data_IF_196593368887
#
_entry.id   IF_196593368887
#
_cell.length_a   1.000
_cell.length_b   1.000
_cell.length_c   1.000
_cell.angle_alpha   90.00
_cell.angle_beta   90.00
_cell.angle_gamma   90.00
#
_symmetry.space_group_name_H-M   'P 1'
#
loop_
_entity.id
_entity.type
_entity.pdbx_description
1 polymer ?
#
# COMPACT_ATOMS: atom_id res chain seq x y z
N UNK A 1 -47.14 -9.83 -57.71
CA UNK A 1 -46.49 -11.01 -56.60
C UNK A 1 -45.20 -11.06 -56.24
N UNK A 2 -45.10 -11.12 -54.60
CA UNK A 2 -44.23 -11.48 -53.87
C UNK A 2 -42.49 -10.41 -53.95
N UNK A 3 -42.44 -9.22 -52.63
CA UNK A 3 -41.15 -8.99 -52.99
C UNK A 3 -40.62 -9.56 -52.33
N UNK A 4 -38.94 -10.08 -52.56
CA UNK A 4 -38.45 -10.44 -51.59
C UNK A 4 -37.14 -9.32 -51.43
N UNK A 5 -37.68 -8.90 -50.23
CA UNK A 5 -35.90 -8.17 -49.53
C UNK A 5 -34.97 -9.07 -48.97
N UNK A 6 -33.59 -9.16 -49.73
CA UNK A 6 -32.84 -9.97 -48.91
C UNK A 6 -32.26 -9.18 -47.61
N UNK A 7 -32.44 -8.99 -47.17
CA UNK A 7 -31.44 -8.20 -45.90
C UNK A 7 -30.42 -9.27 -44.94
N UNK A 8 -29.40 -8.66 -45.61
CA UNK A 8 -27.94 -9.20 -45.45
C UNK A 8 -27.74 -8.51 -43.77
N UNK A 9 -27.67 -9.36 -43.01
CA UNK A 9 -27.14 -9.31 -41.27
C UNK A 9 -25.44 -9.50 -41.75
N UNK A 10 -25.24 -7.85 -41.88
CA UNK A 10 -23.60 -7.97 -41.51
C UNK A 10 -23.45 -8.44 -40.12
N UNK A 11 -22.99 -9.20 -39.55
CA UNK A 11 -22.36 -9.79 -38.26
C UNK A 11 -21.31 -8.74 -38.22
N UNK A 12 -21.10 -7.48 -37.62
CA UNK A 12 -20.02 -6.74 -37.28
C UNK A 12 -19.25 -7.55 -35.90
N UNK A 13 -18.73 -8.67 -35.88
CA UNK A 13 -18.16 -9.29 -34.94
C UNK A 13 -17.09 -8.04 -34.29
N UNK A 14 -17.22 -6.54 -33.45
CA UNK A 14 -16.24 -6.51 -32.40
C UNK A 14 -15.19 -7.18 -32.03
N UNK A 15 -13.97 -7.51 -32.95
CA UNK A 15 -12.47 -7.77 -32.03
C UNK A 15 -12.56 -6.61 -31.28
N UNK A 16 -12.98 -7.09 -29.82
CA UNK A 16 -12.13 -6.21 -29.04
C UNK A 16 -10.63 -6.25 -29.25
N UNK A 17 -10.12 -5.13 -29.59
CA UNK A 17 -8.63 -5.33 -29.50
C UNK A 17 -8.03 -5.41 -28.05
N UNK A 18 -7.79 -6.47 -27.33
CA UNK A 18 -7.20 -6.50 -26.40
C UNK A 18 -5.70 -5.74 -26.72
N UNK A 19 -5.74 -4.43 -25.71
CA UNK A 19 -4.30 -4.06 -25.69
C UNK A 19 -3.42 -4.46 -25.69
N UNK A 20 -2.36 -5.05 -26.59
CA UNK A 20 -0.71 -6.10 -25.41
C UNK A 20 -0.37 -5.65 -24.55
N UNK A 21 -0.42 -6.80 -23.70
CA UNK A 21 0.39 -6.01 -22.08
C UNK A 21 1.78 -5.64 -22.49
N UNK A 22 1.83 -3.76 -22.37
CA UNK A 22 3.26 -3.66 -22.59
C UNK A 22 4.25 -4.02 -21.64
N UNK A 23 4.64 -5.11 -21.23
CA UNK A 23 5.56 -5.66 -20.12
C UNK A 23 7.39 -4.77 -20.87
N UNK A 24 7.83 -4.49 -19.37
CA UNK A 24 9.05 -4.07 -19.99
C UNK A 24 9.88 -5.73 -20.75
N UNK A 25 11.13 -5.53 -21.26
CA UNK A 25 11.42 -6.67 -21.96
C UNK A 25 11.97 -7.81 -21.38
N UNK A 26 12.26 -7.45 -19.87
CA UNK A 26 12.91 -8.52 -18.85
C UNK A 26 11.85 -9.23 -17.75
N UNK A 27 10.32 -8.27 -18.45
CA UNK A 27 9.50 -9.53 -17.89
C UNK A 27 8.32 -10.68 -18.41
N UNK A 28 8.08 -11.15 -18.06
CA UNK A 28 7.77 -12.36 -18.26
C UNK A 28 6.39 -12.54 -17.37
N UNK A 29 5.17 -12.38 -17.58
CA UNK A 29 4.10 -12.76 -17.41
C UNK A 29 3.21 -14.10 -17.58
N UNK A 30 2.92 -15.06 -16.67
CA UNK A 30 2.13 -16.36 -17.66
C UNK A 30 1.31 -17.02 -15.78
N UNK A 31 0.15 -16.57 -16.76
CA UNK A 31 -1.25 -17.30 -15.67
C UNK A 31 -1.17 -18.47 -16.16
N UNK A 32 -1.13 -19.68 -14.96
CA UNK A 32 -0.93 -21.17 -14.75
C UNK A 32 -2.70 -21.59 -15.21
N UNK A 33 -3.30 -22.35 -15.40
CA UNK A 33 -4.05 -23.08 -15.65
C UNK A 33 -5.56 -22.99 -14.41
N UNK A 34 -4.46 -23.26 -12.60
CA UNK A 34 -5.43 -22.96 -11.49
C UNK A 34 -5.64 -21.02 -11.33
N UNK A 35 -4.82 -20.76 -12.39
CA UNK A 35 -4.98 -19.09 -12.35
C UNK A 35 -3.91 -18.21 -11.80
N UNK A 36 -2.79 -18.98 -11.17
CA UNK A 36 -1.99 -18.78 -10.56
C UNK A 36 -1.00 -17.95 -11.12
N UNK A 37 -0.88 -16.73 -10.86
CA UNK A 37 -0.10 -15.35 -11.79
C UNK A 37 1.46 -15.81 -11.62
N UNK A 38 2.30 -15.78 -12.53
CA UNK A 38 3.36 -16.22 -12.40
C UNK A 38 4.16 -15.20 -13.14
N UNK A 39 4.76 -14.03 -12.78
CA UNK A 39 5.62 -12.80 -13.25
C UNK A 39 6.89 -13.26 -12.58
N UNK A 40 7.90 -13.67 -14.20
CA UNK A 40 10.01 -13.80 -14.28
C UNK A 40 10.22 -12.04 -14.55
N UNK A 41 11.09 -11.92 -13.67
CA UNK A 41 11.91 -10.34 -13.90
C UNK A 41 13.36 -10.90 -14.22
N UNK A 42 13.86 -10.99 -15.42
CA UNK A 42 15.25 -11.53 -15.42
C UNK A 42 16.39 -9.95 -15.65
N UNK A 43 17.17 -10.36 -14.49
CA UNK A 43 18.15 -9.67 -14.03
C UNK A 43 19.70 -10.16 -13.64
N UNK A 44 20.16 -10.64 -14.86
CA UNK A 44 21.80 -11.38 -14.96
C UNK A 44 22.52 -10.88 -14.08
N UNK A 45 22.64 -9.87 -13.46
CA UNK A 45 23.42 -8.67 -12.82
C UNK A 45 24.43 -9.47 -11.42
N UNK A 46 23.67 -10.20 -10.80
CA UNK A 46 24.03 -11.82 -9.61
C UNK A 46 23.79 -12.57 -9.98
N UNK A 47 24.48 -13.35 -9.12
CA UNK A 47 23.52 -15.24 -9.86
C UNK A 47 23.14 -15.34 -8.43
N UNK A 48 22.08 -14.59 -8.11
CA UNK A 48 21.38 -14.96 -7.32
C UNK A 48 20.02 -14.26 -7.78
N UNK A 49 18.21 -15.37 -7.45
CA UNK A 49 17.32 -15.46 -7.68
C UNK A 49 16.29 -14.59 -5.83
N UNK A 50 15.56 -13.58 -6.19
CA UNK A 50 14.29 -13.55 -5.28
C UNK A 50 13.22 -14.36 -5.71
N UNK A 51 12.50 -15.09 -4.56
CA UNK A 51 10.99 -15.57 -5.39
C UNK A 51 10.20 -14.97 -4.07
N UNK A 52 9.29 -14.47 -4.63
CA UNK A 52 8.10 -13.43 -3.72
C UNK A 52 6.52 -14.60 -4.05
N UNK A 53 5.89 -14.56 -3.40
CA UNK A 53 4.69 -14.86 -2.95
C UNK A 53 3.54 -13.64 -2.66
N UNK A 54 2.74 -13.08 -3.00
CA UNK A 54 1.85 -12.07 -2.83
C UNK A 54 0.69 -12.63 -2.82
N UNK A 55 0.04 -12.10 -1.60
CA UNK A 55 -1.80 -12.65 -1.66
C UNK A 55 -2.58 -11.38 -1.42
N UNK A 56 -3.73 -11.17 -1.96
CA UNK A 56 -4.58 -10.20 -2.10
C UNK A 56 -5.15 -10.10 -1.05
N UNK A 57 -4.63 -10.32 0.31
CA UNK A 57 -4.47 -9.69 1.94
C UNK A 57 -4.52 -8.85 2.22
N UNK A 58 -4.77 -8.68 3.77
CA UNK A 58 -4.51 -7.60 4.42
C UNK A 58 -5.09 -6.85 5.49
N UNK A 59 -4.53 -5.83 6.18
CA UNK A 59 -5.51 -5.14 6.75
C UNK A 59 -7.05 -4.87 6.30
N UNK A 60 -6.54 -4.41 5.27
CA UNK A 60 -8.05 -3.97 4.03
C UNK A 60 -9.25 -5.29 4.54
N UNK A 61 -8.96 -6.79 4.39
CA UNK A 61 -9.62 -7.54 4.60
C UNK A 61 -9.77 -8.36 5.91
N UNK A 62 -9.69 -7.47 7.17
CA UNK A 62 -9.99 -7.86 8.26
C UNK A 62 -11.07 -6.84 8.49
N UNK A 63 -11.55 -7.61 9.89
CA UNK A 63 -12.51 -7.05 10.82
C UNK A 63 -12.33 -6.57 12.22
N UNK A 64 -12.90 -6.20 13.37
CA UNK A 64 -12.48 -6.15 14.22
C UNK A 64 -12.04 -6.90 15.30
N UNK A 65 -12.45 -8.55 14.40
CA UNK A 65 -12.16 -9.54 15.49
C UNK A 65 -11.23 -10.23 14.54
N UNK A 66 -10.69 -9.53 13.40
CA UNK A 66 -9.55 -10.41 12.82
C UNK A 66 -8.26 -9.19 13.06
N UNK A 67 -8.22 -7.89 13.73
CA UNK A 67 -7.26 -7.24 13.24
C UNK A 67 -5.96 -7.21 13.67
N UNK A 68 -4.68 -7.30 13.13
CA UNK A 68 -3.91 -7.43 12.98
C UNK A 68 -3.46 -9.22 12.59
N UNK A 69 -4.17 -9.51 12.58
CA UNK A 69 -4.00 -11.52 12.36
C UNK A 69 -3.47 -11.69 11.09
N UNK A 70 -3.34 -10.93 9.64
CA UNK A 70 -2.74 -10.64 8.58
C UNK A 70 -1.36 -10.80 8.72
N UNK A 71 -0.81 -9.85 10.06
CA UNK A 71 0.44 -9.47 10.42
C UNK A 71 1.05 -10.82 10.97
N UNK A 72 0.03 -11.14 12.04
CA UNK A 72 0.62 -12.21 12.39
C UNK A 72 0.09 -13.86 11.97
N UNK A 73 0.08 -13.46 11.19
CA UNK A 73 -0.60 -14.82 9.44
C UNK A 73 1.12 -14.77 8.99
N UNK A 74 1.40 -13.82 9.33
CA UNK A 74 2.58 -13.86 8.37
C UNK A 74 4.22 -14.14 8.91
N UNK A 75 4.22 -14.13 10.45
CA UNK A 75 4.78 -14.35 11.44
C UNK A 75 4.89 -16.06 11.04
N UNK A 76 3.69 -16.66 11.53
CA UNK A 76 3.27 -18.06 11.33
C UNK A 76 3.82 -18.52 9.83
N UNK A 77 3.71 -17.62 8.59
CA UNK A 77 4.31 -18.01 7.73
C UNK A 77 5.76 -18.77 7.80
N UNK A 78 6.43 -18.42 8.53
CA UNK A 78 8.00 -18.91 8.55
C UNK A 78 8.02 -19.94 9.68
N UNK A 79 6.93 -20.53 9.75
CA UNK A 79 6.85 -21.52 10.91
C UNK A 79 6.72 -23.08 10.84
N UNK A 80 6.57 -23.73 10.82
CA UNK A 80 5.86 -25.52 11.07
C UNK A 80 5.37 -25.48 9.70
N UNK A 81 5.75 -26.61 8.76
CA UNK A 81 4.67 -26.69 7.55
C UNK A 81 4.65 -28.20 7.27
N UNK A 82 3.86 -29.19 6.42
CA UNK A 82 3.86 -30.27 6.65
C UNK A 82 5.20 -30.89 5.97
N UNK A 83 6.11 -29.88 5.34
CA UNK A 83 7.39 -30.85 4.82
C UNK A 83 8.67 -30.34 5.95
N UNK A 84 8.40 -29.73 6.57
CA UNK A 84 9.41 -28.36 7.62
C UNK A 84 8.42 -28.36 9.06
N UNK A 85 8.34 -29.63 10.02
CA UNK A 85 7.23 -29.69 10.94
C UNK A 85 7.51 -29.03 11.83
N UNK A 86 8.86 -28.49 12.31
CA UNK A 86 9.43 -27.56 13.34
C UNK A 86 10.36 -26.40 12.87
N UNK A 87 10.23 -24.97 13.87
CA UNK A 87 11.22 -24.47 13.62
C UNK A 87 12.59 -24.78 13.30
N UNK A 88 12.97 -25.30 14.45
CA UNK A 88 14.35 -25.61 14.46
C UNK A 88 15.02 -26.27 13.17
N UNK A 89 13.70 -27.08 12.36
CA UNK A 89 14.38 -27.82 10.72
C UNK A 89 14.13 -26.36 9.86
N UNK A 90 13.06 -25.75 9.75
CA UNK A 90 12.61 -24.43 9.41
C UNK A 90 14.13 -23.76 9.15
N UNK A 91 14.86 -23.33 10.25
CA UNK A 91 15.80 -22.41 10.63
C UNK A 91 17.19 -23.34 10.00
N UNK A 92 17.35 -24.60 9.75
CA UNK A 92 18.22 -25.17 9.38
C UNK A 92 18.14 -25.48 7.20
N UNK A 93 16.61 -25.44 7.33
CA UNK A 93 16.21 -25.46 6.16
C UNK A 93 16.74 -24.16 5.30
N UNK A 94 16.98 -22.90 5.79
CA UNK A 94 16.81 -21.78 6.03
C UNK A 94 18.67 -21.82 5.09
N UNK A 95 18.82 -22.09 5.99
CA UNK A 95 20.69 -22.16 6.26
C UNK A 95 21.40 -22.94 5.01
N UNK A 96 20.69 -24.29 5.22
CA UNK A 96 21.08 -25.04 4.25
C UNK A 96 21.02 -24.29 2.59
N UNK A 97 19.77 -24.02 2.70
CA UNK A 97 19.74 -22.74 1.17
C UNK A 97 20.50 -21.61 1.07
N UNK A 98 21.45 -21.28 2.12
CA UNK A 98 21.93 -19.90 2.13
C UNK A 98 20.59 -18.91 2.05
N UNK A 99 19.11 -19.29 2.67
CA UNK A 99 18.08 -18.37 2.15
C UNK A 99 18.08 -16.94 2.97
N UNK A 100 18.33 -16.05 2.65
CA UNK A 100 17.73 -14.38 3.55
C UNK A 100 16.37 -14.25 3.00
N UNK A 101 15.96 -14.41 4.29
CA UNK A 101 13.98 -14.06 3.74
C UNK A 101 13.17 -12.71 5.08
N UNK A 102 12.20 -12.76 4.78
CA UNK A 102 11.67 -11.42 4.81
C UNK A 102 10.15 -11.80 4.36
N UNK A 103 8.80 -11.29 5.29
CA UNK A 103 7.76 -11.06 5.15
C UNK A 103 7.34 -9.10 5.03
N UNK A 104 6.28 -8.90 4.60
CA UNK A 104 5.51 -7.73 4.64
C UNK A 104 3.94 -7.47 4.90
N UNK A 105 3.42 -7.40 5.90
CA UNK A 105 1.83 -6.89 5.68
C UNK A 105 1.87 -5.70 5.79
N UNK A 106 1.00 -5.00 4.55
CA UNK A 106 0.22 -3.74 4.17
C UNK A 106 -1.32 -3.31 4.77
N UNK A 107 -1.85 -2.44 4.32
CA UNK A 107 -3.04 -2.42 4.39
C UNK A 107 -3.94 -2.98 2.93
N UNK A 108 -2.94 -3.17 1.60
CA UNK A 108 -3.39 -3.66 0.28
C UNK A 108 -2.60 -5.51 -0.06
N UNK A 109 -1.92 -5.70 1.07
CA UNK A 109 -1.01 -6.90 0.21
C UNK A 109 -0.49 -7.61 2.02
N UNK A 110 -0.44 -9.20 1.64
CA UNK A 110 0.97 -9.58 2.43
C UNK A 110 1.19 -9.99 1.21
N UNK A 111 3.03 -10.28 1.56
CA UNK A 111 3.66 -10.89 0.49
C UNK A 111 4.82 -11.22 1.58
N UNK A 112 5.43 -12.32 1.45
CA UNK A 112 6.54 -13.63 1.25
C UNK A 112 7.67 -13.69 0.69
N UNK A 113 8.64 -13.38 0.80
CA UNK A 113 10.12 -13.29 0.05
C UNK A 113 11.40 -13.66 0.66
N UNK A 114 11.85 -14.19 -0.68
CA UNK A 114 13.37 -14.79 -0.05
C UNK A 114 14.73 -14.55 -1.11
N UNK A 115 15.46 -14.48 -1.04
CA UNK A 115 17.01 -14.40 -2.03
C UNK A 115 18.12 -15.13 -1.48
N UNK A 116 18.19 -16.31 -2.55
CA UNK A 116 19.12 -17.21 -2.39
C UNK A 116 20.02 -17.00 -3.93
N UNK A 117 20.99 -18.49 -3.83
CA UNK A 117 21.97 -18.36 -5.24
C UNK A 117 20.69 -19.59 -6.28
N UNK A 118 20.80 -18.75 -7.82
CA UNK A 118 20.03 -19.20 -8.43
C UNK A 118 19.76 -20.76 -8.76
N UNK A 119 21.12 -21.16 -8.31
CA UNK A 119 21.70 -23.09 -8.25
C UNK A 119 20.45 -23.84 -7.59
N UNK A 120 19.55 -23.06 -6.65
CA UNK A 120 18.94 -23.78 -5.41
C UNK A 120 17.33 -23.23 -5.94
N UNK A 121 17.15 -22.89 -6.91
CA UNK A 121 16.20 -21.85 -7.39
C UNK A 121 14.62 -22.96 -6.81
N UNK A 122 14.98 -23.79 -7.31
CA UNK A 122 14.00 -25.35 -7.53
C UNK A 122 13.61 -25.43 -5.96
N UNK A 123 14.44 -25.73 -5.37
CA UNK A 123 14.44 -25.90 -4.06
C UNK A 123 13.76 -24.80 -3.35
N UNK A 124 14.60 -23.68 -3.61
CA UNK A 124 13.78 -22.03 -3.16
C UNK A 124 11.82 -22.48 -3.13
N UNK A 125 11.73 -23.05 -4.67
CA UNK A 125 10.55 -22.68 -5.13
C UNK A 125 9.95 -23.70 -4.43
N UNK A 126 10.18 -25.16 -4.60
CA UNK A 126 9.21 -26.58 -2.98
C UNK A 126 9.57 -25.55 -1.85
N UNK A 127 10.75 -24.91 -1.03
CA UNK A 127 9.81 -24.10 -0.03
C UNK A 127 9.14 -23.25 0.47
N UNK A 128 8.70 -22.41 -0.50
CA UNK A 128 7.86 -21.50 -0.63
C UNK A 128 6.62 -22.32 -1.09
N UNK A 129 6.00 -23.42 -2.01
CA UNK A 129 5.44 -24.19 -1.62
C UNK A 129 4.70 -25.18 -0.38
N UNK A 130 6.09 -25.27 0.34
CA UNK A 130 5.42 -26.30 1.66
C UNK A 130 4.91 -24.61 2.76
N UNK A 131 5.01 -23.67 2.49
CA UNK A 131 4.87 -22.79 3.45
C UNK A 131 3.34 -21.66 3.09
N UNK A 132 3.29 -21.75 1.80
CA UNK A 132 1.58 -21.00 1.18
C UNK A 132 0.68 -21.93 1.00
N UNK A 133 0.93 -23.39 0.82
CA UNK A 133 -0.31 -24.23 1.24
C UNK A 133 -0.62 -25.08 2.31
N UNK A 134 0.62 -25.50 3.24
CA UNK A 134 0.77 -26.20 3.83
C UNK A 134 1.29 -25.90 5.40
N UNK A 135 0.62 -24.71 5.76
CA UNK A 135 1.28 -24.14 6.87
C UNK A 135 0.37 -25.13 7.91
N UNK A 136 1.18 -25.59 9.40
CA UNK A 136 0.48 -26.08 10.37
C UNK A 136 -0.25 -25.53 11.60
N UNK A 137 0.21 -24.45 11.58
CA UNK A 137 -0.29 -23.70 12.76
C UNK A 137 0.20 -24.11 14.01
N UNK A 138 1.25 -24.70 14.79
CA UNK A 138 0.76 -25.38 16.18
C UNK A 138 0.79 -24.28 17.53
N UNK A 139 0.01 -24.77 17.37
CA UNK A 139 -0.93 -23.89 19.47
C UNK A 139 0.19 -23.49 19.99
N UNK A 140 1.62 -24.63 20.20
CA UNK A 140 2.78 -23.99 20.83
C UNK A 140 3.42 -22.57 20.22
N UNK A 141 4.02 -22.66 19.15
CA UNK A 141 4.25 -21.86 18.14
C UNK A 141 3.71 -20.42 18.09
N UNK A 142 1.75 -20.45 17.97
CA UNK A 142 1.25 -19.93 18.32
C UNK A 142 1.63 -18.73 19.31
N UNK A 143 1.27 -19.60 20.29
CA UNK A 143 1.54 -19.49 22.30
C UNK A 143 2.81 -18.25 22.34
N UNK A 144 4.17 -18.44 21.56
CA UNK A 144 5.14 -17.96 21.62
C UNK A 144 5.42 -16.76 20.59
N UNK A 145 4.45 -16.72 19.46
CA UNK A 145 4.59 -15.81 18.19
C UNK A 145 3.43 -14.42 18.56
N UNK A 146 2.31 -15.03 19.04
CA UNK A 146 1.47 -13.86 19.63
C UNK A 146 2.04 -12.36 20.69
N UNK A 147 2.51 -12.72 21.63
CA UNK A 147 3.65 -11.79 22.43
C UNK A 147 4.52 -11.38 21.60
N UNK A 148 5.24 -11.80 20.55
CA UNK A 148 6.27 -11.18 19.96
C UNK A 148 6.06 -10.32 19.45
N UNK A 149 4.73 -10.61 18.33
CA UNK A 149 3.76 -9.57 17.29
C UNK A 149 3.37 -8.33 18.36
N UNK A 150 2.88 -8.81 19.56
CA UNK A 150 2.11 -7.88 20.60
C UNK A 150 3.50 -6.95 20.92
N UNK A 151 4.50 -7.58 20.91
CA UNK A 151 5.63 -6.74 21.70
C UNK A 151 6.04 -5.27 20.31
N UNK A 152 6.04 -5.78 19.16
CA UNK A 152 5.94 -4.68 18.07
C UNK A 152 4.95 -3.98 18.08
N UNK A 153 3.64 -3.77 18.49
CA UNK A 153 2.73 -3.07 18.55
C UNK A 153 3.51 -2.29 19.72
N UNK A 154 3.63 -2.64 21.07
CA UNK A 154 4.33 -1.74 22.51
C UNK A 154 5.55 -1.44 22.12
N UNK A 155 6.02 -1.76 20.93
CA UNK A 155 7.34 -0.59 20.40
C UNK A 155 6.89 0.40 19.66
N UNK A 156 5.48 0.11 18.93
CA UNK A 156 5.28 1.14 17.92
C UNK A 156 4.62 2.26 18.63
N UNK A 157 3.60 2.07 20.07
CA UNK A 157 3.08 2.79 21.21
C UNK A 157 4.03 3.59 21.99
N UNK A 158 5.74 3.21 22.25
CA UNK A 158 6.47 4.14 22.57
C UNK A 158 7.14 5.16 21.79
N UNK A 159 6.28 5.08 20.56
CA UNK A 159 6.52 6.08 19.81
C UNK A 159 6.06 7.58 20.18
N UNK A 160 6.60 8.47 20.26
CA UNK A 160 6.03 9.55 20.64
C UNK A 160 4.53 10.09 20.06
N UNK A 161 4.44 9.95 18.37
CA UNK A 161 3.44 10.15 17.63
C UNK A 161 2.23 8.96 17.17
N UNK A 162 2.18 7.89 18.13
CA UNK A 162 1.15 6.71 18.07
C UNK A 162 0.13 7.25 18.93
N UNK A 163 -0.10 7.90 19.29
CA UNK A 163 -1.77 8.82 19.91
C UNK A 163 -2.11 9.37 18.67
N UNK A 164 -1.59 10.06 18.53
CA UNK A 164 -1.63 11.25 17.17
C UNK A 164 -2.42 10.18 15.90
N UNK A 165 -1.18 9.16 15.52
CA UNK A 165 -1.69 8.45 14.33
C UNK A 165 -3.02 7.53 14.41
N UNK A 166 -3.15 6.83 15.76
CA UNK A 166 -4.06 6.34 15.89
C UNK A 166 -5.45 6.87 15.98
N UNK A 167 -5.35 7.89 16.98
CA UNK A 167 -6.74 8.98 17.01
C UNK A 167 -7.18 9.52 15.53
N UNK A 168 -5.88 10.06 14.61
CA UNK A 168 -5.94 10.43 13.16
C UNK A 168 -6.92 9.16 12.35
N UNK A 169 -6.42 8.16 12.71
CA UNK A 169 -6.76 7.19 11.63
C UNK A 169 -8.23 6.43 12.15
N UNK A 170 -8.74 6.70 12.82
CA UNK A 170 -9.53 6.37 14.05
C UNK A 170 -10.54 7.30 13.33
N UNK A 171 -10.30 8.82 13.20
CA UNK A 171 -11.47 9.86 12.92
C UNK A 171 -11.55 9.98 11.14
N UNK A 172 -10.33 9.55 10.53
CA UNK A 172 -10.22 9.47 9.26
C UNK A 172 -11.64 7.81 8.27
N UNK A 173 -11.31 6.84 9.24
CA UNK A 173 -11.83 5.60 8.39
C UNK A 173 -12.93 5.20 9.21
N UNK A 174 -13.19 5.87 10.31
CA UNK A 174 -14.27 5.30 11.81
C UNK A 174 -14.37 4.39 12.10
N UNK A 175 -15.59 3.25 11.82
CA UNK A 175 -15.84 2.14 11.82
C UNK A 175 -14.92 1.01 11.47
N UNK A 176 -14.84 1.61 10.03
CA UNK A 176 -13.40 0.92 9.28
C UNK A 176 -11.76 1.08 9.28
N UNK A 177 -11.60 1.72 10.66
CA UNK A 177 -10.44 1.46 11.22
C UNK A 177 -9.57 0.47 10.87
N UNK A 178 -9.84 -0.42 11.31
CA UNK A 178 -8.83 -1.75 10.95
C UNK A 178 -8.30 -1.92 10.06
N UNK A 179 -9.14 -1.73 8.69
CA UNK A 179 -9.10 -1.65 7.70
C UNK A 179 -7.16 -0.99 7.39
N UNK A 180 -7.17 -0.34 8.23
CA UNK A 180 -5.85 0.93 7.78
C UNK A 180 -4.94 0.79 9.00
N UNK A 181 -5.19 -0.13 9.58
CA UNK A 181 -4.17 -0.92 10.91
C UNK A 181 -3.56 -1.74 10.86
N UNK A 182 -2.71 -2.49 9.93
CA UNK A 182 -2.03 -3.56 9.85
C UNK A 182 -0.95 -3.98 11.42
N UNK A 183 -1.01 -2.99 12.17
CA UNK A 183 -0.60 -3.36 13.19
C UNK A 183 -1.47 -4.23 14.15
N UNK A 184 -3.01 -3.94 14.07
CA UNK A 184 -3.43 -4.70 14.95
C UNK A 184 -4.06 -4.37 16.33
N UNK A 185 -4.85 -4.75 16.74
CA UNK A 185 -5.58 -4.22 18.01
C UNK A 185 -4.20 -5.97 19.01
N UNK A 186 -4.10 -5.21 20.56
CA UNK A 186 -3.66 -5.78 21.46
C UNK A 186 -4.38 -7.22 21.73
N UNK A 187 -5.52 -7.16 22.39
CA UNK A 187 -6.62 -8.15 22.37
C UNK A 187 -6.64 -9.03 21.56
N UNK A 188 -6.87 -8.98 20.10
CA UNK A 188 -7.01 -9.65 19.26
C UNK A 188 -5.76 -10.35 18.97
N UNK A 189 -4.56 -10.00 19.07
CA UNK A 189 -3.37 -10.31 18.30
C UNK A 189 -2.84 -11.38 19.89
N UNK A 190 -3.27 -11.02 20.79
CA UNK A 190 -2.64 -11.77 22.11
C UNK A 190 -3.68 -13.11 22.25
N UNK A 191 -4.81 -12.76 22.04
CA UNK A 191 -6.24 -14.04 21.48
C UNK A 191 -6.47 -14.20 20.78
N UNK A 192 -5.32 -14.60 19.35
CA UNK A 192 -5.43 -14.93 18.27
C UNK A 192 -5.21 -17.07 18.33
N UNK A 193 -6.35 -17.58 17.87
CA UNK A 193 -5.70 -19.29 18.05
C UNK A 193 -5.09 -19.85 16.58
N UNK A 194 -5.11 -20.82 16.46
CA UNK A 194 -4.87 -21.39 15.11
C UNK A 194 -6.09 -21.63 14.00
N UNK A 195 -7.19 -21.88 14.67
CA UNK A 195 -8.32 -22.05 13.88
C UNK A 195 -8.91 -20.43 13.28
N UNK A 196 -7.98 -19.13 13.98
CA UNK A 196 -8.28 -17.92 12.88
C UNK A 196 -7.41 -17.98 11.63
N UNK A 197 -6.45 -18.54 12.34
CA UNK A 197 -5.28 -18.74 11.04
C UNK A 197 -5.62 -19.66 9.70
N UNK A 198 -6.32 -20.64 10.09
CA UNK A 198 -7.16 -21.57 9.07
C UNK A 198 -8.37 -20.78 8.75
N UNK A 199 -8.58 -19.98 9.08
CA UNK A 199 -10.17 -18.90 8.77
C UNK A 199 -9.28 -18.22 7.73
N UNK A 200 -8.30 -17.50 7.61
CA UNK A 200 -7.76 -16.28 6.62
C UNK A 200 -7.10 -17.32 5.48
N UNK A 201 -6.86 -18.28 6.00
CA UNK A 201 -6.22 -18.88 5.01
C UNK A 201 -7.41 -19.71 4.14
N UNK A 202 -8.22 -20.04 4.39
CA UNK A 202 -9.57 -20.54 3.79
C UNK A 202 -9.94 -19.37 3.14
N UNK A 203 -9.78 -18.01 3.99
CA UNK A 203 -10.57 -17.12 3.09
C UNK A 203 -9.79 -16.76 1.83
N UNK A 204 -8.17 -16.58 1.93
CA UNK A 204 -7.31 -15.46 0.76
C UNK A 204 -6.39 -16.19 0.22
N UNK A 205 -5.92 -17.21 1.03
CA UNK A 205 -4.78 -18.26 0.38
C UNK A 205 -4.70 -19.47 -0.94
N UNK A 206 -5.58 -18.54 -1.97
CA UNK A 206 -5.71 -19.47 -3.41
C UNK A 206 -4.51 -19.17 -4.60
N UNK A 207 -4.18 -19.96 -5.26
CA UNK A 207 -3.65 -19.11 -6.52
C UNK A 207 -4.34 -18.44 -7.49
N UNK A 208 -5.81 -18.25 -7.34
CA UNK A 208 -6.41 -17.26 -8.16
C UNK A 208 -6.02 -16.04 -7.62
N UNK A 209 -6.02 -15.67 -5.89
CA UNK A 209 -5.93 -14.90 -5.60
C UNK A 209 -4.14 -14.30 -5.22
N UNK A 210 -3.08 -15.09 -5.84
CA UNK A 210 -2.18 -14.84 -5.52
C UNK A 210 -1.16 -14.55 -6.87
N UNK A 211 -0.04 -13.88 -6.49
CA UNK A 211 1.00 -14.06 -7.54
C UNK A 211 2.44 -14.18 -7.21
N UNK A 212 2.85 -15.50 -7.73
CA UNK A 212 4.50 -16.13 -7.51
C UNK A 212 5.01 -14.87 -8.71
N UNK A 213 6.25 -14.01 -8.02
CA UNK A 213 7.09 -13.57 -8.70
C UNK A 213 8.74 -14.10 -8.73
N UNK A 214 9.40 -14.62 -9.25
CA UNK A 214 10.90 -14.92 -9.63
C UNK A 214 11.71 -13.85 -10.47
N UNK A 215 12.39 -13.03 -9.30
CA UNK A 215 13.01 -12.49 -10.02
C UNK A 215 15.25 -12.57 -9.99
N UNK A 216 15.65 -12.11 -10.77
CA UNK A 216 17.34 -12.26 -10.95
C UNK A 216 17.70 -13.12 -11.62
N UNK A 217 19.72 -13.46 -11.70
CA UNK A 217 20.17 -14.83 -12.50
C UNK A 217 18.78 -15.74 -13.29
N UNK A 218 17.45 -15.67 -13.44
CA UNK A 218 16.50 -16.92 -13.72
C UNK A 218 16.45 -16.33 -15.35
N UNK A 219 15.82 -17.98 -15.73
CA UNK A 219 15.43 -18.01 -17.27
C UNK A 219 13.84 -18.06 -17.13
N UNK A 220 12.94 -17.44 -18.01
CA UNK A 220 11.64 -17.56 -17.50
C UNK A 220 11.15 -18.61 -18.17
N UNK A 221 11.69 -19.01 -19.41
CA UNK A 221 11.84 -20.60 -20.56
C UNK A 221 12.15 -21.82 -19.28
N UNK A 222 12.35 -21.59 -18.41
CA UNK A 222 12.89 -22.73 -17.22
C UNK A 222 12.23 -22.06 -16.22
N UNK A 223 11.70 -21.23 -15.61
CA UNK A 223 11.06 -21.08 -14.06
C UNK A 223 9.72 -21.16 -14.38
N UNK A 224 8.87 -21.21 -15.45
CA UNK A 224 7.67 -21.19 -15.83
C UNK A 224 7.48 -22.22 -15.46
N UNK A 225 7.49 -23.31 -16.51
CA UNK A 225 7.68 -24.86 -16.20
C UNK A 225 7.90 -25.62 -14.50
N UNK A 226 8.93 -24.59 -13.98
CA UNK A 226 8.96 -25.60 -12.55
C UNK A 226 8.21 -25.07 -11.55
N UNK A 227 7.42 -23.97 -11.71
CA UNK A 227 6.53 -23.15 -11.23
C UNK A 227 4.75 -23.86 -11.39
N UNK A 228 4.69 -24.16 -12.85
CA UNK A 228 3.67 -25.00 -13.34
C UNK A 228 3.46 -26.28 -12.95
N UNK A 229 4.64 -26.59 -12.32
CA UNK A 229 5.29 -28.19 -11.70
C UNK A 229 4.72 -28.40 -10.13
N UNK A 230 5.35 -27.25 -9.88
CA UNK A 230 4.85 -27.41 -7.94
C UNK A 230 4.11 -26.67 -7.27
N UNK A 231 3.11 -25.92 -8.29
CA UNK A 231 2.33 -24.89 -7.93
C UNK A 231 0.84 -25.56 -8.69
N UNK A 232 0.92 -25.83 -10.07
CA UNK A 232 -0.04 -26.00 -11.06
C UNK A 232 -1.02 -27.11 -10.56
N UNK A 233 -1.08 -27.76 -9.31
CA UNK A 233 -1.53 -28.59 -8.63
C UNK A 233 -2.60 -28.08 -7.23
N UNK A 234 -1.93 -26.60 -6.92
CA UNK A 234 -2.41 -25.51 -6.32
C UNK A 234 -4.14 -25.72 -6.47
N UNK A 235 -5.32 -26.30 -5.61
CA UNK A 235 -6.43 -26.05 -6.10
C UNK A 235 -7.00 -24.57 -5.75
N UNK A 236 -7.69 -23.72 -7.22
CA UNK A 236 -8.24 -22.33 -6.92
C UNK A 236 -9.14 -23.31 -6.01
N UNK A 237 -9.51 -21.19 -5.49
CA UNK A 237 -10.72 -21.06 -4.99
C UNK A 237 -11.90 -21.72 -5.67
N UNK A 238 -13.09 -22.03 -5.78
CA UNK A 238 -14.48 -22.14 -6.14
C UNK A 238 -15.25 -20.82 -6.21
N UNK A 239 -14.63 -19.91 -5.04
CA UNK A 239 -15.56 -18.52 -5.41
C UNK A 239 -14.26 -17.44 -5.44
N UNK A 240 -15.05 -16.19 -6.07
CA UNK A 240 -14.06 -15.07 -5.45
C UNK A 240 -14.31 -14.35 -3.82
N UNK A 241 -13.02 -14.68 -3.54
CA UNK A 241 -12.84 -14.17 -1.82
C UNK A 241 -13.73 -12.53 -1.87
N UNK A 242 -13.50 -12.03 -2.76
CA UNK A 242 -14.16 -10.60 -2.32
C UNK A 242 -15.31 -10.21 -2.96
N UNK A 243 -16.13 -11.19 -3.56
CA UNK A 243 -17.67 -10.76 -3.70
C UNK A 243 -18.20 -12.13 -2.89
N UNK A 244 -17.28 -13.24 -1.99
CA UNK A 244 -18.56 -13.98 -1.35
C UNK A 244 -18.23 -13.00 0.12
N UNK A 245 -16.93 -12.51 0.61
CA UNK A 245 -16.78 -11.66 1.85
C UNK A 245 -16.38 -10.24 1.29
N UNK A 246 -17.42 -9.57 0.43
CA UNK A 246 -17.70 -7.72 0.12
C UNK A 246 -17.07 -7.41 1.36
N UNK A 247 -16.06 -6.81 0.65
CA UNK A 247 -15.13 -4.93 1.76
C UNK A 247 -16.02 -4.23 2.03
N UNK A 248 -16.37 -3.67 3.03
CA UNK A 248 -17.31 -2.30 3.36
C UNK A 248 -16.38 -1.61 2.36
N UNK A 249 -17.39 -0.46 2.21
CA UNK A 249 -16.70 0.80 1.85
C UNK A 249 -16.14 2.00 2.67
N UNK A 250 -15.47 2.89 2.74
CA UNK A 250 -15.49 3.48 3.85
C UNK A 250 -16.87 5.20 3.89
N UNK A 251 -16.97 5.66 5.09
CA UNK A 251 -18.30 6.18 5.11
C UNK A 251 -17.90 7.75 4.75
N UNK A 252 -18.41 8.10 3.95
CA UNK A 252 -17.47 9.73 4.04
C UNK A 252 -17.40 10.25 5.20
N UNK A 253 -16.81 11.08 5.10
CA UNK A 253 -16.18 12.07 6.17
C UNK A 253 -17.53 13.44 6.35
N UNK A 254 -17.32 13.51 7.58
CA UNK A 254 -18.30 15.05 7.77
C UNK A 254 -17.71 15.87 8.18
N UNK A 255 -17.80 17.26 7.38
CA UNK A 255 -17.45 18.53 7.78
C UNK A 255 -15.82 18.75 7.77
N UNK A 256 -15.81 19.56 9.05
CA UNK A 256 -14.20 19.68 9.67
C UNK A 256 -14.17 18.29 10.94
N UNK A 257 -13.34 17.63 10.90
CA UNK A 257 -13.11 17.27 12.54
C UNK A 257 -11.53 17.65 13.04
N UNK A 258 -11.55 18.15 13.74
CA UNK A 258 -10.50 18.91 14.64
C UNK A 258 -10.02 18.12 16.30
N UNK A 259 -8.81 17.92 16.31
CA UNK A 259 -8.25 17.28 17.41
C UNK A 259 -7.13 17.45 18.13
N UNK A 260 -6.64 17.66 19.58
CA UNK A 260 -5.62 17.45 19.85
C UNK A 260 -4.63 16.69 20.74
N UNK A 261 -3.66 16.33 20.45
CA UNK A 261 -2.80 15.15 21.22
C UNK A 261 -1.55 16.27 22.48
N UNK A 262 -1.51 15.35 23.40
CA UNK A 262 -0.42 16.05 23.96
C UNK A 262 0.59 15.26 24.52
N UNK A 263 1.72 15.03 24.10
CA UNK A 263 2.56 14.17 24.34
C UNK A 263 4.33 15.00 25.02
N UNK A 264 4.70 15.30 26.31
CA UNK A 264 5.46 15.50 27.17
C UNK A 264 7.18 15.01 25.75
N UNK A 265 7.10 14.08 24.99
CA UNK A 265 8.09 13.73 24.39
C UNK A 265 8.19 14.32 23.08
N UNK A 266 6.99 15.12 22.69
CA UNK A 266 7.08 15.80 21.27
C UNK A 266 7.94 17.39 21.90
N UNK A 267 9.29 17.36 20.56
CA UNK A 267 9.82 18.27 20.42
C UNK A 267 9.31 19.33 19.45
N UNK A 268 8.34 19.38 19.24
CA UNK A 268 8.14 20.25 17.95
C UNK A 268 6.65 20.19 17.48
N UNK A 269 5.73 21.06 17.39
CA UNK A 269 4.11 20.76 17.24
C UNK A 269 4.41 19.83 15.69
N UNK A 270 3.41 19.09 15.75
CA UNK A 270 2.72 18.46 14.48
C UNK A 270 1.08 18.55 13.72
N UNK A 271 0.75 19.16 12.88
CA UNK A 271 -0.02 18.55 12.17
C UNK A 271 -0.17 17.74 11.22
N UNK A 272 -0.86 16.53 11.40
CA UNK A 272 -1.91 15.99 10.57
C UNK A 272 -3.17 16.42 9.61
N UNK A 273 -3.30 16.34 8.70
CA UNK A 273 -4.23 16.73 7.34
C UNK A 273 -4.83 16.03 6.40
N UNK A 274 -5.87 15.35 7.01
CA UNK A 274 -6.28 13.98 5.53
C UNK A 274 -7.52 14.29 5.25
N UNK A 275 -7.70 13.90 3.53
CA UNK A 275 -8.73 13.73 3.07
C UNK A 275 -9.41 12.51 2.58
N UNK A 276 -10.05 11.68 2.43
CA UNK A 276 -10.19 10.72 1.69
C UNK A 276 -10.13 11.26 0.30
N UNK A 277 -9.03 10.22 -0.16
CA UNK A 277 -8.66 10.48 -1.85
C UNK A 277 -9.23 9.14 -2.93
N UNK A 278 -8.86 9.49 -4.17
CA UNK A 278 -9.55 8.48 -5.36
C UNK A 278 -8.37 7.64 -5.18
N UNK A 279 -9.59 6.20 -5.39
CA UNK A 279 -8.88 5.01 -5.37
C UNK A 279 -8.58 4.25 -7.05
N UNK A 280 -8.23 2.99 -6.94
CA UNK A 280 -7.96 2.44 -8.61
C UNK A 280 -9.32 1.90 -9.04
N UNK A 281 -10.04 1.65 -8.06
CA UNK A 281 -11.38 1.27 -9.13
C UNK A 281 -12.48 2.56 -9.46
N UNK A 282 -12.32 3.13 -8.99
CA UNK A 282 -13.10 4.43 -9.18
C UNK A 282 -12.91 5.65 -10.09
N UNK A 283 -11.49 5.88 -9.79
CA UNK A 283 -10.96 7.16 -10.15
C UNK A 283 -9.19 6.74 -10.77
N UNK A 284 -9.15 5.83 -11.27
CA UNK A 284 -7.47 5.76 -11.45
C UNK A 284 -6.96 6.70 -12.29
N UNK A 285 -7.76 7.82 -12.67
CA UNK A 285 -6.99 8.68 -13.55
C UNK A 285 -6.72 10.08 -12.37
N UNK A 286 -7.59 10.09 -11.13
CA UNK A 286 -6.48 11.26 -10.46
C UNK A 286 -5.89 10.43 -9.59
N UNK A 287 -5.34 9.38 -9.13
CA UNK A 287 -4.67 8.53 -8.61
C UNK A 287 -2.60 9.32 -9.32
N UNK A 288 -3.28 9.01 -10.60
CA UNK A 288 -1.77 9.93 -11.39
C UNK A 288 -1.45 11.35 -11.36
N UNK A 289 -2.89 11.70 -11.20
CA UNK A 289 -3.13 13.21 -10.96
C UNK A 289 -2.30 14.26 -9.25
N UNK A 290 -3.18 12.90 -8.46
CA UNK A 290 -2.34 13.04 -7.20
C UNK A 290 -1.07 12.90 -6.43
N UNK A 291 0.17 12.32 -7.46
CA UNK A 291 1.31 11.87 -7.39
C UNK A 291 1.89 12.91 -8.01
N UNK A 292 1.43 13.84 -9.32
CA UNK A 292 2.17 14.93 -9.97
C UNK A 292 1.53 15.89 -9.41
N UNK A 293 1.05 16.47 -8.72
CA UNK A 293 0.48 17.03 -7.95
C UNK A 293 1.60 17.50 -6.51
N UNK A 294 1.27 16.21 -5.71
CA UNK A 294 2.33 16.22 -5.08
C UNK A 294 3.63 16.62 -5.12
N UNK A 295 3.74 15.91 -6.15
CA UNK A 295 5.59 16.39 -6.61
C UNK A 295 5.79 17.74 -7.20
N UNK A 296 4.52 17.97 -7.59
CA UNK A 296 4.94 19.64 -7.69
C UNK A 296 4.70 20.72 -6.37
N UNK A 297 4.14 20.04 -5.37
CA UNK A 297 4.01 21.05 -3.82
C UNK A 297 5.18 20.66 -3.38
N UNK A 298 5.81 19.85 -3.57
CA UNK A 298 7.25 19.07 -2.69
C UNK A 298 8.49 20.57 -3.10
N UNK A 299 8.66 20.70 -4.94
CA UNK A 299 9.82 21.16 -5.29
C UNK A 299 10.24 22.76 -4.27
N UNK A 300 11.37 22.82 -4.63
CA UNK A 300 11.78 24.05 -3.53
C UNK A 300 11.44 25.46 -4.28
N UNK A 301 11.40 25.05 -5.27
CA UNK A 301 10.87 26.43 -5.90
C UNK A 301 9.28 26.57 -6.24
N UNK A 302 8.57 25.53 -5.02
CA UNK A 302 6.89 25.92 -5.51
C UNK A 302 6.36 27.11 -4.29
N UNK A 303 5.29 27.24 -4.94
CA UNK A 303 5.20 28.77 -3.47
C UNK A 303 4.78 27.94 -2.40
N UNK A 304 4.49 26.72 -1.72
CA UNK A 304 4.28 26.38 -0.64
C UNK A 304 5.35 26.44 0.12
N UNK A 305 6.32 25.82 -0.84
CA UNK A 305 8.07 25.38 0.04
C UNK A 305 8.37 27.00 -0.12
N UNK A 306 8.44 28.01 -0.60
CA UNK A 306 8.79 29.43 -0.60
C UNK A 306 8.38 29.96 0.90
N UNK A 307 7.04 29.90 0.90
CA UNK A 307 6.46 30.60 1.61
C UNK A 307 5.97 30.25 3.07
N UNK A 308 6.42 28.88 3.54
CA UNK A 308 6.47 28.35 4.38
C UNK A 308 7.84 27.52 5.12
N UNK A 309 9.05 27.48 4.02
CA UNK A 309 9.87 26.64 4.49
C UNK A 309 11.47 28.16 4.37
N UNK A 310 11.01 28.72 3.25
CA UNK A 310 12.51 29.15 2.91
C UNK A 310 11.83 30.92 3.68
N UNK A 311 10.23 30.84 4.30
CA UNK A 311 10.34 32.17 4.78
C UNK A 311 10.70 32.03 6.63
N UNK A 312 10.74 30.44 7.07
CA UNK A 312 10.94 30.02 8.39
C UNK A 312 9.45 29.73 9.09
N UNK A 313 8.46 29.67 8.12
CA UNK A 313 7.12 29.53 9.15
C UNK A 313 7.27 28.14 9.79
N UNK A 314 7.62 27.25 8.67
CA UNK A 314 7.71 25.80 9.29
C UNK A 314 8.90 24.70 8.94
N UNK A 315 9.12 23.86 9.60
CA UNK A 315 10.56 23.12 9.47
C UNK A 315 10.24 22.02 8.45
N UNK A 316 9.30 21.71 8.52
CA UNK A 316 8.73 20.37 7.10
C UNK A 316 6.99 20.79 6.53
N UNK A 317 7.33 20.77 5.41
CA UNK A 317 5.18 20.38 5.04
C UNK A 317 5.82 19.54 3.77
N UNK A 318 4.62 18.62 3.82
CA UNK A 318 4.86 17.74 2.85
C UNK A 318 3.41 16.90 2.37
N UNK A 319 2.60 16.77 1.34
CA UNK A 319 1.21 16.77 0.44
C UNK A 319 2.04 15.31 -0.02
N UNK A 320 1.30 13.95 0.38
CA UNK A 320 0.87 13.00 -0.33
C UNK A 320 -0.10 12.56 -0.12
N UNK A 321 0.23 11.52 -1.92
CA UNK A 321 -1.72 10.59 -1.54
C UNK A 321 -0.63 8.81 -1.51
N UNK A 322 -1.28 7.71 -1.07
CA UNK A 322 -1.29 7.00 -1.35
C UNK A 322 -2.30 6.13 -2.23
N UNK A 323 -1.50 5.19 -2.94
CA UNK A 323 -2.50 4.03 -4.50
C UNK A 323 -3.27 3.54 -3.68
N UNK A 324 -4.21 3.10 -3.32
CA UNK A 324 -5.36 1.57 -2.60
C UNK A 324 -6.07 1.25 -3.42
N UNK A 325 -6.63 0.10 -3.68
CA UNK A 325 -7.70 -0.20 -4.21
C UNK A 325 -9.35 0.22 -3.79
N UNK A 326 -9.11 0.25 -2.86
CA UNK A 326 -10.36 1.15 -1.69
C UNK A 326 -9.72 2.58 -1.52
N UNK A 327 -10.62 3.48 -0.59
CA UNK A 327 -9.97 4.32 -0.50
C UNK A 327 -8.87 5.24 -0.03
N UNK A 328 -7.70 5.66 -0.89
CA UNK A 328 -6.58 5.99 -0.62
C UNK A 328 -6.45 7.28 0.57
N UNK A 329 -5.66 7.40 1.58
CA UNK A 329 -5.54 9.08 2.23
C UNK A 329 -4.81 9.69 1.07
N UNK A 330 -5.26 11.10 1.00
CA UNK A 330 -4.64 11.98 0.84
C UNK A 330 -3.87 12.74 2.32
N UNK A 331 -2.98 12.80 3.07
CA UNK A 331 -2.50 13.83 3.75
C UNK A 331 -1.13 14.89 3.56
N UNK A 332 -2.01 15.70 4.86
CA UNK A 332 -0.48 17.06 4.57
C UNK A 332 0.04 16.67 6.34
N UNK A 333 1.41 16.52 6.08
CA UNK A 333 2.69 16.75 7.33
C UNK A 333 2.64 18.65 7.46
N UNK A 334 2.84 18.76 8.54
CA UNK A 334 2.79 20.16 8.70
C UNK A 334 3.66 20.25 10.10
N UNK A 335 5.36 20.43 9.93
CA UNK A 335 5.92 20.75 11.12
C UNK A 335 6.32 22.26 11.50
N UNK A 336 5.34 23.05 12.07
CA UNK A 336 5.71 24.47 11.98
C UNK A 336 6.87 24.51 12.90
N UNK A 337 7.31 26.06 12.47
CA UNK A 337 8.33 26.42 14.17
C UNK A 337 7.35 26.83 15.17
N UNK A 338 7.96 26.49 15.84
CA UNK A 338 7.25 26.50 17.64
C UNK A 338 6.78 27.96 17.71
N UNK A 339 7.47 29.09 16.99
CA UNK A 339 6.73 30.24 17.73
C UNK A 339 6.05 31.10 16.46
N UNK A 340 5.45 30.32 15.74
CA UNK A 340 4.73 30.74 14.26
C UNK A 340 3.92 29.76 13.73
N UNK A 341 3.48 28.78 14.80
CA UNK A 341 2.22 27.84 14.93
C UNK A 341 0.88 28.10 13.77
N UNK A 342 0.39 29.23 14.26
CA UNK A 342 -0.81 29.77 14.34
C UNK A 342 -0.09 30.23 12.71
N UNK A 343 0.20 31.03 12.47
CA UNK A 343 1.05 32.16 11.09
C UNK A 343 1.21 30.84 9.97
N UNK A 344 2.07 29.50 10.05
CA UNK A 344 2.12 28.21 9.45
C UNK A 344 0.62 27.54 9.26
N UNK A 345 -0.27 27.65 10.20
CA UNK A 345 -1.34 27.05 10.04
C UNK A 345 -1.97 27.79 8.88
N UNK A 346 -2.34 29.02 9.44
CA UNK A 346 -3.31 29.77 8.26
C UNK A 346 -2.38 29.96 6.91
N UNK A 347 -1.31 30.10 6.68
CA UNK A 347 -0.36 30.22 5.26
C UNK A 347 -0.77 28.74 4.86
N UNK A 348 -0.78 27.59 5.32
CA UNK A 348 -0.90 25.91 5.23
C UNK A 348 -2.74 26.31 4.37
N UNK A 349 -3.38 26.80 5.00
CA UNK A 349 -4.78 26.77 4.30
C UNK A 349 -5.05 27.83 3.03
N UNK A 350 -4.23 28.62 3.10
CA UNK A 350 -4.37 29.79 2.33
C UNK A 350 -3.55 29.47 1.29
N UNK A 351 -2.91 28.27 0.95
CA UNK A 351 -2.01 27.33 -0.13
C UNK A 351 -3.38 26.63 -0.49
N UNK A 352 -3.84 26.24 0.52
CA UNK A 352 -5.18 24.76 -0.02
C UNK A 352 -5.93 25.38 -0.57
N UNK A 353 -6.45 26.28 -0.03
CA UNK A 353 -7.24 27.40 -1.26
C UNK A 353 -7.26 27.93 -2.61
N UNK A 354 -6.02 28.35 -2.57
CA UNK A 354 -5.04 28.84 -3.82
C UNK A 354 -4.64 27.17 -4.90
N UNK A 355 -5.06 26.03 -4.60
CA UNK A 355 -4.59 25.11 -5.21
C UNK A 355 -5.03 24.88 -6.98
N UNK A 356 -5.84 25.49 -6.74
CA UNK A 356 -7.00 25.07 -8.01
C UNK A 356 -6.81 26.72 -9.27
N UNK A 357 -6.51 27.37 -8.31
CA UNK A 357 -5.71 28.69 -9.18
C UNK A 357 -4.81 28.30 -10.73
N UNK A 358 -5.20 28.71 -11.47
CA UNK A 358 -4.29 28.42 -12.86
C UNK A 358 -3.24 29.12 -12.89
N UNK A 359 -2.79 29.97 -11.99
CA UNK A 359 -1.12 30.27 -12.20
C UNK A 359 -0.88 29.67 -10.52
N UNK A 360 -0.94 29.25 -9.83
CA UNK A 360 -0.52 28.45 -8.85
C UNK A 360 0.96 27.97 -9.19
N UNK A 361 0.81 27.18 -9.98
CA UNK A 361 2.29 26.68 -10.26
C UNK A 361 2.43 26.57 -12.30
N UNK A 362 3.63 27.02 -12.38
CA UNK A 362 4.13 27.19 -13.71
C UNK A 362 3.95 25.51 -14.77
N UNK A 363 4.18 25.57 -15.85
CA UNK A 363 4.40 24.42 -16.65
C UNK A 363 5.32 23.95 -16.79
N UNK A 364 6.84 24.30 -16.24
CA UNK A 364 7.99 24.44 -15.83
C UNK A 364 7.78 23.60 -14.25
N UNK A 365 6.95 23.92 -13.64
CA UNK A 365 6.93 22.98 -12.16
C UNK A 365 6.02 21.41 -12.77
N UNK A 366 5.17 21.93 -13.82
CA UNK A 366 4.12 20.06 -13.66
C UNK A 366 6.03 19.42 -14.51
N UNK A 367 5.77 19.88 -15.56
CA UNK A 367 7.10 19.29 -16.21
C UNK A 367 8.01 18.17 -15.50
N UNK A 368 8.48 19.30 -14.44
CA UNK A 368 9.65 18.97 -13.29
C UNK A 368 9.15 17.51 -12.97
N UNK A 369 7.71 17.85 -12.07
CA UNK A 369 7.32 16.79 -11.56
C UNK A 369 7.46 15.61 -11.72
N UNK A 370 7.09 15.41 -12.89
CA UNK A 370 7.13 14.31 -13.70
C UNK A 370 8.47 13.96 -14.53
N UNK A 371 8.94 14.55 -14.70
CA UNK A 371 10.47 13.76 -14.72
C UNK A 371 11.18 13.61 -13.02
N UNK A 372 10.57 14.12 -11.88
CA UNK A 372 11.20 13.56 -10.76
C UNK A 372 10.55 12.34 -10.41
N UNK A 373 9.53 11.94 -10.92
CA UNK A 373 8.62 10.96 -10.70
C UNK A 373 9.65 10.29 -11.04
N UNK A 374 9.45 9.70 -12.99
CA UNK A 374 10.32 9.10 -13.61
C UNK A 374 11.35 8.50 -13.11
N UNK A 375 12.09 9.86 -12.57
CA UNK A 375 13.60 9.32 -12.29
C UNK A 375 13.70 8.45 -10.81
N UNK A 376 12.63 9.13 -9.90
CA UNK A 376 12.39 8.07 -8.68
C UNK A 376 11.88 6.74 -8.84
N UNK A 377 10.50 6.38 -9.62
CA UNK A 377 10.40 4.96 -10.45
C UNK A 377 11.64 4.82 -11.01
N UNK A 378 12.79 5.03 -12.38
CA UNK A 378 14.25 4.63 -12.00
C UNK A 378 14.93 3.80 -11.25
N UNK A 379 14.75 4.79 -10.34
CA UNK A 379 16.10 4.55 -9.17
C UNK A 379 15.38 3.11 -8.88
N UNK A 380 14.03 3.18 -8.16
CA UNK A 380 13.45 2.04 -7.32
C UNK A 380 13.64 0.68 -7.65
N UNK A 381 13.82 0.88 -9.21
CA UNK A 381 14.15 -0.44 -10.47
C UNK A 381 15.42 -0.70 -9.84
N UNK A 382 16.80 -0.32 -9.57
CA UNK A 382 18.08 -0.68 -9.66
C UNK A 382 18.37 -1.75 -8.59
N UNK A 383 17.77 -1.55 -7.80
CA UNK A 383 17.76 -3.07 -7.00
C UNK A 383 16.62 -4.38 -7.09
N UNK A 384 16.65 -5.82 -8.17
CA UNK A 384 15.39 -6.08 -8.64
C UNK A 384 15.25 -6.96 -7.48
N UNK A 385 15.67 -7.45 -6.48
CA UNK A 385 14.73 -7.39 -4.79
C UNK A 385 13.91 -6.55 -4.18
N UNK A 386 14.25 -5.42 -4.36
CA UNK A 386 13.54 -4.21 -3.60
C UNK A 386 12.29 -4.01 -4.48
N UNK A 387 12.81 -3.72 -6.22
CA UNK A 387 11.56 -3.42 -7.16
C UNK A 387 10.27 -4.83 -7.08
N UNK A 388 10.69 -5.90 -6.96
CA UNK A 388 9.27 -7.36 -6.77
C UNK A 388 8.87 -6.77 -5.76
N UNK A 389 8.48 -6.10 -4.72
CA UNK A 389 7.93 -5.76 -4.04
C UNK A 389 7.03 -4.45 -4.27
N UNK A 390 7.78 -3.88 -4.55
CA UNK A 390 6.81 -2.30 -5.59
C UNK A 390 5.82 -3.20 -6.94
N UNK A 391 6.21 -3.46 -7.24
CA UNK A 391 5.42 -4.57 -8.54
C UNK A 391 4.01 -5.24 -7.83
N UNK A 392 4.40 -6.44 -6.72
CA UNK A 392 3.18 -6.90 -6.03
C UNK A 392 2.30 -5.99 -5.02
N UNK A 393 2.87 -4.54 -4.60
CA UNK A 393 2.34 -3.72 -4.10
C UNK A 393 1.35 -3.49 -4.97
N UNK A 394 1.51 -2.68 -6.30
CA UNK A 394 0.75 -2.31 -7.23
C UNK A 394 -0.07 -3.32 -8.06
N UNK A 395 0.16 -4.78 -8.21
CA UNK A 395 -0.74 -5.91 -8.35
C UNK A 395 -1.50 -6.18 -7.83
N UNK A 396 -1.06 -5.92 -6.32
CA UNK A 396 -2.15 -5.83 -5.24
C UNK A 396 -3.90 -4.84 -4.89
N UNK A 397 -2.68 -3.85 -5.02
CA UNK A 397 -3.67 -1.92 -4.90
C UNK A 397 -4.43 -2.07 -6.12
N UNK A 398 -3.96 -2.17 -7.73
CA UNK A 398 -4.37 -1.79 -8.76
C UNK A 398 -4.39 -3.28 -9.30
N UNK A 399 -3.38 -2.72 -10.63
CA UNK A 399 -3.15 -4.36 -11.81
C UNK A 399 -1.60 -4.34 -11.77
N UNK A 400 -1.44 -5.23 -12.40
CA UNK A 400 0.07 -5.33 -13.37
C UNK A 400 0.40 -4.30 -13.95
N UNK A 401 -1.05 -3.84 -15.32
CA UNK A 401 -1.28 -2.49 -16.55
C UNK A 401 -1.01 -1.42 -15.32
N UNK A 402 -1.53 -1.35 -13.97
CA UNK A 402 -1.07 0.64 -13.56
C UNK A 402 0.42 0.67 -13.61
N UNK A 403 0.75 -0.58 -13.02
CA UNK A 403 2.63 -0.59 -12.93
C UNK A 403 3.48 -0.35 -13.81
N UNK A 404 2.89 -1.02 -14.82
CA UNK A 404 3.76 -0.82 -16.54
C UNK A 404 3.38 0.33 -17.27
N UNK A 405 2.06 0.42 -16.99
CA UNK A 405 2.37 2.16 -17.76
C UNK A 405 2.23 3.46 -16.57
N UNK A 406 2.49 3.08 -15.84
CA UNK A 406 2.64 4.89 -14.21
C UNK A 406 3.30 5.56 -15.05
N UNK A 407 4.88 5.26 -15.36
CA UNK A 407 5.48 6.72 -16.25
C UNK A 407 4.74 7.06 -17.24
N UNK A 408 4.15 6.16 -18.26
CA UNK A 408 3.37 6.78 -19.46
C UNK A 408 2.15 7.52 -19.06
N UNK A 409 1.67 7.19 -18.39
CA UNK A 409 -0.22 7.93 -17.91
C UNK A 409 0.40 9.15 -17.31
N UNK A 410 1.17 9.09 -16.23
CA UNK A 410 2.17 10.16 -15.43
C UNK A 410 2.38 11.59 -16.52
N UNK A 411 2.66 11.08 -17.70
CA UNK A 411 3.32 11.99 -18.71
C UNK A 411 2.26 12.46 -19.21
N UNK A 412 1.03 11.97 -19.53
CA UNK A 412 -0.37 12.36 -19.99
C UNK A 412 -0.88 12.56 -19.05
N UNK A 413 -0.29 13.15 -17.72
CA UNK A 413 -1.11 14.03 -16.93
C UNK A 413 -1.11 15.54 -17.48
N UNK A 414 -2.72 16.57 -17.40
CA UNK A 414 -2.61 17.85 -17.13
C UNK A 414 -3.12 18.31 -16.33
N UNK A 415 -2.88 19.82 -16.42
CA UNK A 415 -3.32 20.99 -15.50
C UNK A 415 -5.06 20.74 -15.51
N UNK A 416 -5.78 20.26 -16.03
CA UNK A 416 -7.10 19.84 -15.83
C UNK A 416 -7.71 18.64 -15.00
N UNK A 417 -7.02 17.87 -15.07
CA UNK A 417 -6.45 16.61 -14.85
C UNK A 417 -6.17 16.71 -13.00
N UNK A 418 -5.53 17.63 -13.06
CA UNK A 418 -5.20 17.71 -11.82
C UNK A 418 -5.89 18.67 -10.50
N UNK A 419 -6.98 19.74 -11.59
CA UNK A 419 -8.04 20.51 -11.20
C UNK A 419 -9.12 19.92 -10.92
N UNK A 420 -9.55 18.24 -11.75
CA UNK A 420 -10.10 17.57 -11.65
C UNK A 420 -10.42 17.39 -10.15
N UNK A 421 -9.26 16.41 -9.66
CA UNK A 421 -8.41 16.11 -8.40
C UNK A 421 -8.35 17.11 -7.46
N UNK A 422 -8.15 18.32 -7.13
CA UNK A 422 -8.02 19.41 -6.04
C UNK A 422 -9.33 19.17 -5.98
N UNK A 423 -10.29 20.32 -6.99
CA UNK A 423 -11.75 19.75 -6.90
C UNK A 423 -12.77 18.55 -6.07
N UNK A 424 -12.35 17.53 -6.93
CA UNK A 424 -13.35 16.80 -6.02
C UNK A 424 -12.50 16.15 -4.84
N UNK A 425 -11.18 16.38 -4.29
CA UNK A 425 -11.41 15.50 -3.06
C UNK A 425 -10.49 16.52 -1.95
N UNK A 426 -10.26 17.48 -2.13
CA UNK A 426 -9.29 18.43 -1.25
C UNK A 426 -10.76 19.71 -0.92
N UNK A 427 -10.57 20.59 -2.09
CA UNK A 427 -11.52 21.60 -1.82
C UNK A 427 -12.95 21.56 -1.83
N UNK A 428 -13.00 22.28 -0.29
CA UNK A 428 -14.46 22.32 -0.07
C UNK A 428 -15.05 20.66 0.50
N UNK A 429 -13.50 20.10 0.66
CA UNK A 429 -14.16 18.51 0.57
C UNK A 429 -13.67 18.11 2.87
N UNK A 430 -14.64 17.60 3.32
CA UNK A 430 -14.57 17.29 4.64
C UNK A 430 -13.23 16.24 4.97
N UNK A 431 -12.71 16.76 5.91
CA UNK A 431 -11.60 16.26 6.25
C UNK A 431 -11.03 16.05 7.74
N UNK A 432 -10.04 15.63 8.42
CA UNK A 432 -9.29 15.58 9.84
C UNK A 432 -8.02 16.47 10.06
N UNK A 433 -8.19 17.30 11.10
CA UNK A 433 -6.93 18.17 11.14
C UNK A 433 -6.47 17.21 12.58
N UNK A 434 -5.46 16.57 13.20
CA UNK A 434 -4.76 16.25 14.02
C UNK A 434 -3.99 17.52 14.37
N UNK A 435 -3.75 18.02 15.45
CA UNK A 435 -2.61 18.60 16.30
C UNK A 435 -1.62 18.04 17.22
N UNK A 436 -0.60 17.69 17.40
CA UNK A 436 0.15 16.90 18.38
C UNK A 436 0.97 18.30 18.95
N UNK A 437 1.25 18.63 20.19
CA UNK A 437 2.03 19.72 20.97
C UNK A 437 2.52 19.09 22.03
N UNK A 438 3.32 19.71 22.80
CA UNK A 438 4.24 19.47 24.12
C UNK A 438 3.37 20.35 24.87
N UNK A 439 2.51 19.57 26.03
CA UNK A 439 1.71 20.49 26.69
C UNK A 439 2.45 21.89 27.24
N UNK A 440 3.91 21.77 27.50
CA UNK A 440 4.39 23.21 27.87
C UNK A 440 4.65 24.29 26.96
N UNK A 441 3.71 23.63 25.63
CA UNK A 441 3.43 24.77 24.48
C UNK A 441 2.27 25.60 24.85
N UNK A 442 1.65 25.07 25.30
CA UNK A 442 -0.10 26.02 25.40
C UNK A 442 -0.09 26.90 25.59
N UNK A 443 1.35 27.57 26.41
CA UNK A 443 0.95 28.65 27.07
C UNK A 443 1.57 30.11 26.06
N UNK A 444 1.87 29.65 24.59
CA UNK A 444 2.11 30.42 23.33
C UNK A 444 1.83 30.31 22.68
N UNK A 445 0.67 28.94 22.26
CA UNK A 445 0.03 28.68 21.17
C UNK A 445 -1.52 28.77 21.38
N UNK A 446 -2.30 29.61 20.13
CA UNK A 446 -3.70 30.06 20.40
C UNK A 446 -4.31 28.82 19.95
N UNK A 447 -4.78 27.79 20.55
CA UNK A 447 -5.41 27.01 19.99
C UNK A 447 -6.63 26.80 19.82
N UNK A 448 -7.37 27.93 20.45
CA UNK A 448 -8.73 28.67 19.96
C UNK A 448 -8.65 29.47 18.82
N UNK A 449 -7.78 30.21 18.13
CA UNK A 449 -7.71 30.83 16.89
C UNK A 449 -7.83 29.80 15.75
N UNK A 450 -7.26 28.39 15.76
CA UNK A 450 -7.08 27.39 14.88
C UNK A 450 -8.45 26.56 15.31
N UNK A 451 -8.93 26.96 15.87
CA UNK A 451 -10.29 26.02 16.12
C UNK A 451 -10.32 24.46 16.77
N UNK A 452 -9.10 24.84 17.87
CA UNK A 452 -8.48 22.95 18.42
C UNK A 452 -9.59 23.57 20.14
N UNK A 453 -10.80 23.32 19.91
CA UNK A 453 -11.19 22.71 21.81
C UNK A 453 -10.00 22.30 22.36
N UNK A 454 -10.04 23.06 23.70
CA UNK A 454 -9.42 22.13 24.94
C UNK A 454 -9.50 21.20 25.26
N UNK A 455 -9.84 19.84 25.01
CA UNK A 455 -10.45 18.85 25.36
C UNK A 455 -11.01 18.72 26.88
N UNK A 456 -11.97 18.64 26.99
CA UNK A 456 -13.01 18.97 28.26
C UNK A 456 -12.37 17.49 28.78
N UNK A 457 -11.38 17.28 30.03
CA UNK A 457 -10.82 16.25 30.55
C UNK A 457 -11.91 14.76 31.31
#
# INVERSE_FOLDING_TARGET
MKKILVTTLLFTAALAAFAQQKLPSNFYLEKLDNGLEVLVIEDNSVPLATVEIVVRNGAYTEDSAFNGLSHLYEHMFFKANKDIPSQEEFLKRVNELGIIFNGTTSDERVNYFFTLSNKNLMEGLEFMNSAIRYPLFLEEEMKNENPVVDGEFQRAESNPYFELFQTFGRKMWGDNYYRKNPIGLHDVILSATTEKMEIIKNKYYYPNNSMLVVAGDVNHEEVVPMAEKIFGDWEPSDFDPFERYPIPEFAPLKGETKFLTESENAQVPLFMIGFHGPDTRNDLRSTYAADVFSYILQQASSKLQKDLIETGLALQVQVGYQTNKYTGPIQIILVPNPMNVQAAYDKLWEHINMWNDPDYYTDEQLETAKKLLAIDDAYSKEATSNFVHTVTYWWASATIDYYTNYVENLKKVTRQDISKYVNTYITDQPHVVGLMINPSMKGYIDLSAMGFEAGEE
#
